data_IF_760985732570
#
_entry.id   IF_760985732570
#
_cell.length_a   1.000
_cell.length_b   1.000
_cell.length_c   1.000
_cell.angle_alpha   90.00
_cell.angle_beta   90.00
_cell.angle_gamma   90.00
#
_symmetry.space_group_name_H-M   'P 1'
#
loop_
_entity.id
_entity.type
_entity.pdbx_description
1 polymer ?
#
# COMPACT_ATOMS: atom_id res chain seq x y z
N UNK A 1 73.00 -48.68 9.41
CA UNK A 1 73.01 -48.08 10.57
C UNK A 1 72.22 -47.01 10.84
N UNK A 2 72.80 -45.77 10.40
CA UNK A 2 71.71 -44.66 10.46
C UNK A 2 70.48 -44.78 9.96
N UNK A 3 70.32 -44.92 7.93
CA UNK A 3 69.56 -44.88 7.84
C UNK A 3 67.93 -45.73 8.25
N UNK A 4 68.49 -46.91 9.10
CA UNK A 4 67.58 -47.87 9.63
C UNK A 4 66.84 -47.28 10.84
N UNK A 5 67.99 -46.60 11.84
CA UNK A 5 67.50 -45.96 12.63
C UNK A 5 66.37 -44.50 12.12
N UNK A 6 66.55 -43.71 11.25
CA UNK A 6 65.59 -42.88 10.49
C UNK A 6 64.37 -43.64 10.05
N UNK A 7 64.45 -45.02 9.43
CA UNK A 7 63.45 -45.23 8.95
C UNK A 7 62.48 -46.25 10.11
N UNK A 8 63.24 -46.68 11.36
CA UNK A 8 62.35 -46.98 12.66
C UNK A 8 61.21 -45.84 13.30
N UNK A 9 62.53 -44.46 12.98
CA UNK A 9 61.82 -43.41 13.41
C UNK A 9 60.63 -42.88 12.72
N UNK A 10 60.54 -43.07 11.24
CA UNK A 10 59.86 -42.72 10.25
C UNK A 10 58.13 -43.70 11.10
N UNK A 11 58.69 -44.78 10.86
CA UNK A 11 57.60 -46.13 10.97
C UNK A 11 57.11 -45.77 11.95
N UNK A 12 57.62 -45.53 13.42
CA UNK A 12 57.49 -45.27 15.23
C UNK A 12 56.48 -43.99 14.75
N UNK A 13 56.63 -42.95 13.63
CA UNK A 13 55.48 -41.58 13.37
C UNK A 13 54.52 -41.94 12.92
N UNK A 14 54.89 -42.53 11.19
CA UNK A 14 53.20 -43.06 10.74
C UNK A 14 51.95 -43.72 11.72
N UNK A 15 52.55 -44.82 12.23
CA UNK A 15 51.94 -45.72 13.05
C UNK A 15 51.11 -44.91 14.51
N UNK A 16 51.71 -44.00 15.34
CA UNK A 16 51.52 -42.88 15.98
C UNK A 16 50.57 -42.04 15.29
N UNK A 17 51.00 -41.33 14.53
CA UNK A 17 50.14 -40.68 13.79
C UNK A 17 48.88 -41.34 13.47
N UNK A 18 48.55 -42.66 12.72
CA UNK A 18 47.92 -43.16 12.69
C UNK A 18 46.79 -43.92 13.58
N UNK A 19 47.36 -44.08 14.92
CA UNK A 19 47.00 -44.28 16.01
C UNK A 19 45.82 -43.25 16.57
N UNK A 20 46.57 -41.80 16.70
CA UNK A 20 45.51 -40.95 16.71
C UNK A 20 44.55 -40.32 15.98
N UNK A 21 44.82 -40.55 15.01
CA UNK A 21 43.30 -40.52 13.97
C UNK A 21 42.69 -41.21 14.09
N UNK A 22 42.88 -43.10 14.59
CA UNK A 22 42.08 -43.85 14.76
C UNK A 22 41.02 -43.54 16.40
N UNK A 23 41.86 -43.37 16.96
CA UNK A 23 41.20 -42.81 18.42
C UNK A 23 40.20 -41.67 18.43
N UNK A 24 41.16 -40.72 17.59
CA UNK A 24 39.63 -38.91 16.95
C UNK A 24 38.68 -39.74 16.84
N UNK A 25 38.82 -40.76 15.39
CA UNK A 25 37.51 -40.97 14.73
C UNK A 25 36.02 -41.67 15.35
N UNK A 26 37.12 -42.48 16.63
CA UNK A 26 36.03 -43.76 17.67
C UNK A 26 35.45 -42.24 18.47
N UNK A 27 36.24 -41.78 18.74
CA UNK A 27 35.56 -40.40 19.69
C UNK A 27 34.79 -39.78 19.48
N UNK A 28 34.56 -39.43 18.49
CA UNK A 28 33.53 -38.68 17.24
C UNK A 28 32.39 -39.56 16.75
N UNK A 29 33.01 -41.06 16.43
CA UNK A 29 31.39 -41.84 16.31
C UNK A 29 30.83 -42.13 17.90
N UNK A 30 31.11 -42.19 18.52
CA UNK A 30 30.94 -42.68 20.05
C UNK A 30 29.97 -41.25 20.45
N UNK A 31 30.85 -40.24 20.24
CA UNK A 31 29.99 -38.93 20.38
C UNK A 31 28.58 -38.69 19.59
N UNK A 32 28.51 -39.09 18.43
CA UNK A 32 27.76 -38.87 17.81
C UNK A 32 26.61 -40.34 17.55
N UNK A 33 26.78 -41.26 18.34
CA UNK A 33 25.87 -42.54 18.49
C UNK A 33 25.19 -41.97 20.33
N UNK A 34 25.97 -41.38 20.59
CA UNK A 34 25.79 -40.29 21.81
C UNK A 34 24.60 -39.32 21.89
N UNK A 35 24.68 -38.54 20.85
CA UNK A 35 23.87 -37.38 20.52
C UNK A 35 22.75 -37.87 20.15
N UNK A 36 22.48 -39.24 18.56
CA UNK A 36 21.87 -40.04 18.14
C UNK A 36 20.88 -40.90 18.99
N UNK A 37 21.13 -40.99 20.30
CA UNK A 37 20.26 -42.04 21.23
C UNK A 37 19.59 -40.93 21.76
N UNK A 38 19.75 -39.31 21.83
CA UNK A 38 18.91 -38.33 22.69
C UNK A 38 18.12 -37.84 21.97
N UNK A 39 18.59 -38.15 20.60
CA UNK A 39 17.39 -37.47 19.62
C UNK A 39 16.52 -38.51 19.18
N UNK A 40 16.40 -39.48 19.54
CA UNK A 40 15.63 -40.82 19.23
C UNK A 40 14.15 -40.69 18.77
N UNK A 41 13.59 -40.99 17.79
CA UNK A 41 12.44 -40.86 17.62
C UNK A 41 11.54 -42.05 17.85
N UNK A 42 10.20 -41.69 17.86
CA UNK A 42 9.29 -43.02 18.55
C UNK A 42 8.16 -43.08 17.54
N UNK A 43 7.71 -44.47 17.39
CA UNK A 43 6.35 -44.59 17.26
C UNK A 43 5.09 -44.66 17.83
N UNK A 44 3.88 -44.11 17.25
CA UNK A 44 2.82 -43.87 17.93
C UNK A 44 2.40 -44.83 18.97
N UNK A 45 2.83 -46.31 18.77
CA UNK A 45 2.33 -47.32 19.87
C UNK A 45 3.20 -46.63 21.25
N UNK A 46 4.32 -46.14 21.41
CA UNK A 46 5.38 -45.72 22.16
C UNK A 46 5.07 -44.48 22.82
N UNK A 47 4.73 -43.65 22.02
CA UNK A 47 4.33 -42.41 22.86
C UNK A 47 2.86 -41.98 24.20
N UNK A 48 3.28 -41.35 25.17
CA UNK A 48 2.11 -41.45 26.80
C UNK A 48 0.84 -40.76 25.51
N UNK A 49 -0.18 -41.52 26.66
CA UNK A 49 -1.42 -40.83 26.06
C UNK A 49 -1.75 -39.75 25.95
N UNK A 50 -1.23 -38.36 26.27
CA UNK A 50 -1.92 -37.01 25.79
C UNK A 50 -1.11 -36.64 24.77
N UNK A 51 -0.62 -37.63 23.87
CA UNK A 51 0.36 -36.98 23.02
C UNK A 51 -0.53 -37.36 22.01
N UNK A 52 -1.47 -38.99 21.97
CA UNK A 52 -2.34 -39.71 20.88
C UNK A 52 -3.14 -39.52 20.51
N UNK A 53 -3.25 -37.84 19.36
CA UNK A 53 -3.57 -37.25 18.71
C UNK A 53 -4.35 -38.17 17.11
N UNK A 54 -3.56 -38.06 16.66
CA UNK A 54 -3.39 -38.43 15.48
C UNK A 54 -3.15 -40.30 14.66
N UNK A 55 -3.87 -41.12 14.97
CA UNK A 55 -3.84 -42.56 14.85
C UNK A 55 -2.69 -42.84 13.37
N UNK A 56 -3.21 -42.27 12.32
CA UNK A 56 -2.74 -42.64 10.94
C UNK A 56 -0.98 -41.65 11.29
N UNK A 57 -0.75 -41.03 11.72
CA UNK A 57 0.82 -40.84 12.06
C UNK A 57 1.32 -41.47 12.94
N UNK A 58 2.06 -42.43 12.49
CA UNK A 58 3.03 -43.62 13.01
C UNK A 58 3.98 -43.64 13.78
N UNK A 59 5.10 -42.70 12.56
CA UNK A 59 6.43 -43.01 13.22
C UNK A 59 6.98 -41.27 13.23
N UNK A 60 7.86 -41.02 14.24
CA UNK A 60 8.28 -39.66 14.03
C UNK A 60 8.70 -38.76 15.81
N UNK A 61 7.83 -39.37 16.39
CA UNK A 61 7.14 -38.79 17.60
C UNK A 61 8.50 -38.40 18.10
N UNK A 62 8.70 -37.32 19.49
CA UNK A 62 9.81 -36.66 20.05
C UNK A 62 9.04 -37.40 21.55
N UNK A 63 9.72 -37.89 22.52
CA UNK A 63 9.07 -37.96 24.16
C UNK A 63 10.55 -37.58 25.06
N UNK A 64 10.00 -36.80 25.91
CA UNK A 64 10.03 -37.15 27.43
C UNK A 64 11.81 -36.21 27.38
N UNK A 65 11.72 -35.36 26.54
CA UNK A 65 13.00 -33.98 26.02
C UNK A 65 12.88 -33.13 27.13
N UNK A 66 13.95 -32.75 27.52
CA UNK A 66 14.31 -31.59 28.16
C UNK A 66 14.18 -30.46 27.68
N UNK A 67 14.45 -29.29 28.34
CA UNK A 67 14.03 -27.80 27.91
C UNK A 67 15.19 -27.75 26.84
N UNK A 68 16.35 -27.80 26.81
CA UNK A 68 17.29 -27.65 25.50
C UNK A 68 17.24 -28.79 24.60
N UNK A 69 16.70 -29.77 24.61
CA UNK A 69 16.56 -30.33 23.60
C UNK A 69 15.48 -30.53 22.76
N UNK A 70 14.06 -29.91 23.71
CA UNK A 70 13.14 -29.32 22.72
C UNK A 70 13.89 -28.49 21.52
N UNK A 71 14.22 -27.41 22.15
CA UNK A 71 15.07 -26.45 21.20
C UNK A 71 15.71 -26.98 20.20
N UNK A 72 16.74 -27.86 20.42
CA UNK A 72 17.90 -28.46 19.85
C UNK A 72 17.02 -28.89 18.93
N UNK A 73 16.07 -29.90 18.97
CA UNK A 73 15.46 -30.40 18.27
C UNK A 73 14.74 -29.71 16.34
N UNK A 74 14.09 -28.84 17.30
CA UNK A 74 13.94 -27.60 15.87
C UNK A 74 14.64 -27.62 14.38
N UNK A 75 15.87 -28.07 14.58
CA UNK A 75 16.99 -28.50 13.61
C UNK A 75 17.01 -29.79 13.25
N UNK A 76 16.08 -30.67 13.85
CA UNK A 76 15.93 -32.27 13.53
C UNK A 76 14.87 -32.58 12.87
N UNK A 77 14.72 -33.35 12.01
CA UNK A 77 13.90 -33.85 11.22
C UNK A 77 13.22 -35.24 12.29
N UNK A 78 11.42 -34.64 12.26
CA UNK A 78 10.66 -35.16 13.48
C UNK A 78 9.12 -35.09 12.48
N UNK A 79 8.44 -35.71 12.86
CA UNK A 79 7.11 -35.62 12.56
C UNK A 79 6.44 -33.87 12.97
N UNK A 80 7.08 -33.18 13.96
CA UNK A 80 6.83 -31.51 13.98
C UNK A 80 7.58 -30.78 13.48
N UNK A 81 8.46 -30.85 12.72
CA UNK A 81 9.43 -30.23 11.60
C UNK A 81 8.47 -29.23 11.01
N UNK A 82 7.62 -29.30 10.36
CA UNK A 82 7.03 -28.53 9.46
C UNK A 82 6.16 -27.82 10.50
N UNK A 83 5.35 -27.96 11.43
CA UNK A 83 4.17 -27.62 11.95
C UNK A 83 5.10 -26.27 12.77
N UNK A 84 6.54 -26.65 13.33
CA UNK A 84 7.27 -25.65 14.13
C UNK A 84 7.76 -24.66 12.86
N UNK A 85 8.48 -25.09 11.65
CA UNK A 85 9.39 -24.14 10.93
C UNK A 85 8.15 -23.28 9.76
N UNK A 86 6.49 -24.03 9.64
CA UNK A 86 5.90 -23.05 8.87
C UNK A 86 5.21 -21.76 9.66
N UNK A 87 4.99 -21.93 10.93
CA UNK A 87 4.52 -21.03 11.72
C UNK A 87 5.63 -19.98 12.43
N UNK A 88 6.85 -20.50 12.74
CA UNK A 88 8.29 -19.56 12.60
C UNK A 88 8.51 -18.88 11.30
N UNK A 89 8.52 -19.00 10.32
CA UNK A 89 8.95 -18.02 9.36
C UNK A 89 7.95 -17.57 9.13
N UNK A 90 6.33 -18.20 9.52
CA UNK A 90 4.78 -16.73 9.07
C UNK A 90 4.94 -16.00 10.32
N UNK A 91 5.73 -16.29 11.03
CA UNK A 91 6.10 -15.33 12.63
C UNK A 91 7.04 -14.05 12.30
N UNK A 92 8.30 -14.47 11.36
CA UNK A 92 9.16 -13.36 10.96
C UNK A 92 8.48 -13.06 9.58
N UNK A 93 7.62 -13.19 8.60
CA UNK A 93 6.88 -13.09 7.53
C UNK A 93 6.20 -11.71 8.33
N UNK A 94 5.41 -11.73 9.40
CA UNK A 94 4.64 -11.06 10.07
C UNK A 94 5.15 -9.90 10.87
N UNK A 95 6.16 -9.96 10.98
CA UNK A 95 7.48 -9.35 11.73
C UNK A 95 7.88 -8.24 10.81
N UNK A 96 8.50 -8.80 9.40
CA UNK A 96 9.29 -7.99 8.63
C UNK A 96 7.55 -6.75 8.34
N UNK A 97 6.46 -7.29 8.05
CA UNK A 97 5.60 -6.67 7.27
C UNK A 97 5.04 -5.53 8.35
N UNK A 98 4.99 -6.57 9.82
CA UNK A 98 4.74 -5.11 10.48
C UNK A 98 6.45 -3.97 10.78
N UNK A 99 6.97 -3.87 10.71
CA UNK A 99 8.76 -3.30 10.08
C UNK A 99 7.77 -2.38 9.12
N UNK A 100 7.71 -3.24 8.05
CA UNK A 100 7.12 -2.67 6.71
C UNK A 100 5.89 -1.30 7.10
N UNK A 101 5.03 -1.96 7.61
CA UNK A 101 3.63 -1.05 7.72
C UNK A 101 4.27 0.04 8.80
N UNK A 102 5.07 -0.04 10.00
CA UNK A 102 5.88 0.93 10.52
C UNK A 102 6.95 2.37 10.03
N UNK A 103 7.14 1.41 9.74
CA UNK A 103 8.71 2.25 8.66
C UNK A 103 8.17 2.91 7.26
N UNK A 104 7.42 1.98 6.60
CA UNK A 104 7.36 2.29 4.94
C UNK A 104 5.64 3.20 5.39
N UNK A 105 4.64 3.05 5.99
CA UNK A 105 3.64 3.49 5.89
C UNK A 105 4.16 4.80 6.41
N UNK A 106 5.08 5.00 7.71
CA UNK A 106 4.96 6.14 8.76
C UNK A 106 4.78 7.64 8.15
N UNK A 107 4.29 8.65 9.07
CA UNK A 107 4.07 9.89 8.34
C UNK A 107 5.11 10.50 7.16
N UNK A 108 6.05 9.93 7.20
CA UNK A 108 7.57 10.30 6.47
C UNK A 108 7.48 9.76 5.15
N UNK A 109 6.93 8.72 4.90
CA UNK A 109 7.03 8.11 3.88
C UNK A 109 6.70 7.78 3.21
N UNK A 110 4.81 7.49 3.38
CA UNK A 110 3.68 7.32 1.93
C UNK A 110 3.04 9.06 1.64
N UNK A 111 3.11 9.75 2.46
CA UNK A 111 2.44 11.17 2.13
C UNK A 111 3.26 11.69 1.24
N UNK A 112 4.59 12.04 1.31
CA UNK A 112 5.19 12.67 0.46
C UNK A 112 5.17 12.13 -1.40
N UNK A 113 5.05 10.66 -1.59
CA UNK A 113 5.08 10.13 -3.09
C UNK A 113 3.77 10.35 -3.30
N UNK A 114 3.06 10.26 -2.81
CA UNK A 114 0.97 10.15 -2.85
C UNK A 114 0.91 11.53 -3.41
N UNK A 115 1.34 12.29 -2.35
CA UNK A 115 0.86 13.95 -2.33
C UNK A 115 1.88 14.55 -3.67
N UNK A 116 3.27 14.26 -4.58
CA UNK A 116 3.85 14.65 -5.44
C UNK A 116 3.19 14.09 -6.48
N UNK A 117 2.58 12.32 -6.07
CA UNK A 117 2.30 12.05 -7.85
C UNK A 117 0.77 12.84 -8.63
N UNK A 118 0.14 13.38 -6.81
CA UNK A 118 -1.42 14.08 -7.17
C UNK A 118 -1.48 15.16 -7.53
N UNK A 119 0.15 15.98 -6.90
CA UNK A 119 0.23 17.02 -7.73
C UNK A 119 0.79 17.42 -8.99
N UNK A 120 1.33 16.49 -9.00
CA UNK A 120 2.20 15.98 -10.79
C UNK A 120 0.70 16.44 -11.68
N UNK A 121 -0.26 15.48 -11.33
CA UNK A 121 -1.58 14.51 -11.82
C UNK A 121 -2.16 16.20 -12.43
N UNK A 122 -2.52 16.53 -11.40
CA UNK A 122 -3.67 17.70 -10.71
C UNK A 122 -3.31 18.92 -11.33
N UNK A 123 -1.60 19.10 -11.95
CA UNK A 123 -0.95 20.26 -12.10
C UNK A 123 -0.91 19.74 -14.14
N UNK A 124 -0.72 18.70 -14.73
CA UNK A 124 -0.71 18.14 -15.79
C UNK A 124 -2.31 18.64 -16.22
N UNK A 125 -3.07 17.97 -15.57
CA UNK A 125 -5.04 18.14 -16.32
C UNK A 125 -5.08 19.93 -16.51
N UNK A 126 -4.65 20.46 -15.14
CA UNK A 126 -4.90 22.02 -15.18
C UNK A 126 -4.32 22.24 -16.23
N UNK A 127 -3.40 22.46 -16.88
CA UNK A 127 -2.39 22.70 -17.54
C UNK A 127 -2.64 22.83 -19.30
N UNK A 128 -3.51 20.90 -19.59
CA UNK A 128 -3.86 21.23 -20.57
C UNK A 128 -5.48 21.44 -20.71
N UNK A 129 -6.01 22.19 -19.53
CA UNK A 129 -7.16 22.54 -20.07
C UNK A 129 -7.42 23.69 -20.54
N UNK A 130 -6.12 24.31 -19.96
CA UNK A 130 -6.02 25.89 -20.52
C UNK A 130 -4.86 26.09 -21.32
N UNK A 131 -4.69 25.16 -21.80
CA UNK A 131 -3.59 25.40 -23.15
C UNK A 131 -4.69 26.20 -24.25
N UNK A 132 -5.54 25.50 -24.27
CA UNK A 132 -5.97 26.02 -25.93
C UNK A 132 -6.97 27.20 -25.61
N UNK A 133 -7.27 27.64 -24.53
CA UNK A 133 -7.83 29.10 -23.96
C UNK A 133 -6.54 29.94 -24.10
N UNK A 134 -5.36 29.67 -23.45
CA UNK A 134 -4.44 30.69 -23.58
C UNK A 134 -3.55 30.39 -24.98
N UNK A 135 -3.43 29.56 -25.90
CA UNK A 135 -3.37 29.71 -26.90
C UNK A 135 -4.46 30.58 -27.77
N UNK A 136 -5.95 30.74 -27.67
CA UNK A 136 -6.71 30.90 -28.37
C UNK A 136 -6.89 32.53 -28.28
N UNK A 137 -6.13 33.20 -27.10
CA UNK A 137 -6.20 34.72 -26.65
C UNK A 137 -4.56 35.08 -27.08
N UNK A 138 -3.85 33.87 -27.17
CA UNK A 138 -2.57 34.44 -27.73
C UNK A 138 -3.21 34.73 -29.44
N UNK A 139 -3.05 34.17 -30.16
CA UNK A 139 -3.77 34.36 -31.81
C UNK A 139 -4.69 35.39 -31.56
N UNK A 140 -6.19 35.83 -31.06
CA UNK A 140 -6.61 36.51 -30.56
C UNK A 140 -5.44 38.27 -30.29
N UNK A 141 -4.66 38.25 -29.91
CA UNK A 141 -3.91 39.05 -29.38
C UNK A 141 -3.23 39.52 -30.61
N UNK A 142 -2.39 38.43 -31.40
CA UNK A 142 -1.45 38.79 -32.75
C UNK A 142 -3.00 39.05 -33.70
N UNK A 143 -4.09 38.74 -34.15
CA UNK A 143 -5.33 39.08 -34.78
C UNK A 143 -5.17 40.55 -34.24
N UNK A 144 -5.27 41.11 -33.24
CA UNK A 144 -5.21 42.67 -32.55
C UNK A 144 -4.27 43.79 -32.98
N UNK A 145 -3.04 42.87 -33.00
CA UNK A 145 -2.20 43.63 -33.37
C UNK A 145 -1.66 43.43 -34.60
N UNK A 146 -2.63 43.01 -35.67
CA UNK A 146 -2.39 43.71 -37.44
C UNK A 146 -3.28 43.95 -37.61
N UNK A 147 -4.15 43.68 -36.70
CA UNK A 147 -5.66 44.59 -37.26
C UNK A 147 -5.09 46.26 -36.56
N UNK A 148 -4.68 46.57 -35.90
CA UNK A 148 -3.81 47.66 -34.88
C UNK A 148 -3.34 48.30 -36.00
N UNK A 149 -2.25 47.71 -37.05
CA UNK A 149 -1.35 47.92 -37.88
C UNK A 149 -2.10 48.29 -38.75
N UNK A 150 -3.26 47.61 -39.06
CA UNK A 150 -3.92 48.09 -40.29
C UNK A 150 -4.61 49.02 -40.47
N UNK A 151 -5.08 49.69 -39.21
CA UNK A 151 -5.83 50.77 -39.13
C UNK A 151 -5.19 51.48 -39.21
N UNK A 152 -4.01 51.72 -38.54
CA UNK A 152 -2.57 52.68 -38.45
C UNK A 152 -2.58 52.84 -40.02
N UNK A 153 -2.58 51.86 -40.89
CA UNK A 153 -1.59 52.11 -42.32
C UNK A 153 -2.81 52.76 -43.12
N UNK A 154 -4.19 52.72 -42.76
CA UNK A 154 -5.90 52.68 -43.17
C UNK A 154 -5.49 54.58 -43.09
N UNK A 155 -5.58 54.72 -41.56
CA UNK A 155 -4.84 56.18 -41.31
C UNK A 155 -4.04 56.74 -41.80
N UNK A 156 -3.13 56.56 -41.84
CA UNK A 156 -2.16 57.04 -42.59
C UNK A 156 -1.89 57.07 -44.21
N UNK A 157 -2.60 56.49 -45.02
CA UNK A 157 -3.43 56.55 -45.94
C UNK A 157 -4.19 57.65 -46.34
N UNK A 158 -5.56 57.64 -45.42
CA UNK A 158 -6.49 58.89 -45.17
C UNK A 158 -5.67 60.12 -45.08
N UNK A 159 -4.77 60.20 -44.38
CA UNK A 159 -4.09 61.75 -43.73
C UNK A 159 -3.19 62.15 -45.25
N UNK A 160 -2.75 61.04 -45.67
CA UNK A 160 -1.68 61.43 -46.88
C UNK A 160 -3.11 61.79 -48.25
N UNK A 161 -4.17 61.42 -48.16
CA UNK A 161 -4.94 61.77 -49.01
C UNK A 161 -5.83 63.08 -49.10
N UNK A 162 -5.87 63.24 -47.65
CA UNK A 162 -6.89 64.94 -47.21
C UNK A 162 -5.57 65.91 -47.36
N UNK A 163 -3.87 65.29 -47.21
CA UNK A 163 -2.87 66.43 -47.58
C UNK A 163 -2.73 66.88 -48.55
N UNK A 164 -2.57 65.55 -49.53
CA UNK A 164 -2.95 65.64 -51.21
C UNK A 164 -3.98 66.89 -51.65
N UNK A 165 -5.24 66.63 -51.37
CA UNK A 165 -6.46 67.15 -51.28
C UNK A 165 -6.33 68.72 -51.04
N UNK A 166 -5.44 68.82 -49.95
CA UNK A 166 -5.64 70.34 -49.18
C UNK A 166 -4.41 71.23 -49.94
N UNK A 167 -3.19 70.63 -50.32
CA UNK A 167 -2.03 71.23 -51.02
C UNK A 167 -2.65 71.36 -52.26
N UNK A 168 -3.17 70.51 -53.08
CA UNK A 168 -3.69 70.61 -54.55
C UNK A 168 -4.93 72.13 -54.46
N UNK A 169 -5.85 71.74 -53.29
CA UNK A 169 -6.85 73.05 -53.24
C UNK A 169 -5.93 74.53 -52.75
N UNK A 170 -4.88 74.83 -51.88
CA UNK A 170 -4.13 75.65 -52.06
C UNK A 170 -3.33 76.03 -53.70
N UNK A 171 -2.90 74.83 -54.30
CA UNK A 171 -2.32 75.32 -55.82
C UNK A 171 -3.46 75.58 -56.43
N UNK A 172 -4.63 75.39 -56.32
CA UNK A 172 -5.64 76.01 -57.43
C UNK A 172 -5.95 77.39 -56.82
N UNK A 173 -6.09 77.82 -55.65
CA UNK A 173 -6.49 78.61 -55.03
C UNK A 173 -5.18 79.70 -55.58
N UNK A 174 -3.84 79.13 -55.71
CA UNK A 174 -3.08 80.58 -56.07
C UNK A 174 -2.95 80.59 -57.56
N UNK A 175 -3.23 79.58 -57.95
CA UNK A 175 -3.52 79.58 -60.02
C UNK A 175 -4.81 80.49 -60.18
N UNK A 176 -5.74 80.39 -59.51
CA UNK A 176 -7.11 81.77 -59.91
C UNK A 176 -6.39 83.19 -59.00
N UNK A 177 -5.75 83.37 -57.88
CA UNK A 177 -5.13 84.60 -57.73
C UNK A 177 -4.12 84.83 -58.52
N UNK A 178 -3.26 84.26 -59.33
CA UNK A 178 -2.43 84.68 -60.68
C UNK A 178 -3.07 85.11 -61.51
N UNK A 179 -4.10 84.16 -62.46
CA UNK A 179 -4.88 84.51 -63.35
C UNK A 179 -5.85 85.98 -63.19
N UNK A 180 -6.37 86.03 -61.68
CA UNK A 180 -6.85 87.33 -61.09
C UNK A 180 -5.88 88.69 -61.79
N UNK A 181 -4.50 88.50 -61.29
CA UNK A 181 -3.89 89.68 -61.59
C UNK A 181 -2.05 89.41 -61.60
N UNK A 182 -2.17 89.52 -63.23
CA UNK A 182 -0.89 89.10 -63.44
C UNK A 182 0.37 90.04 -63.23
N UNK A 183 0.57 90.95 -62.26
CA UNK A 183 1.27 91.91 -61.82
C UNK A 183 1.26 92.48 -60.77
N UNK A 184 0.71 92.08 -59.63
CA UNK A 184 0.17 92.17 -58.42
C UNK A 184 1.42 91.42 -57.33
N UNK A 185 2.29 92.62 -56.85
CA UNK A 185 3.22 92.10 -55.78
C UNK A 185 2.14 91.84 -54.46
N UNK A 186 1.93 90.43 -54.56
CA UNK A 186 0.85 90.01 -53.01
C UNK A 186 2.31 89.75 -52.42
N UNK A 187 2.22 90.39 -51.09
CA UNK A 187 3.50 89.44 -50.29
C UNK A 187 3.20 88.39 -49.86
N UNK A 188 3.87 87.62 -50.42
CA UNK A 188 4.12 86.12 -50.49
C UNK A 188 4.14 85.25 -49.08
N UNK A 189 3.67 86.11 -48.19
CA UNK A 189 3.52 85.76 -46.67
C UNK A 189 3.31 84.23 -46.61
N UNK A 190 4.72 83.72 -46.13
CA UNK A 190 4.71 82.19 -47.18
C UNK A 190 3.59 81.38 -47.39
N UNK A 191 3.01 80.67 -48.55
CA UNK A 191 2.49 79.17 -48.65
C UNK A 191 2.97 78.05 -47.99
N UNK A 192 4.60 78.68 -47.51
CA UNK A 192 4.99 77.30 -47.21
C UNK A 192 5.06 77.49 -45.59
N UNK A 193 5.08 78.59 -44.77
CA UNK A 193 4.76 78.70 -43.47
C UNK A 193 3.44 77.99 -42.94
N UNK A 194 2.29 78.41 -44.17
CA UNK A 194 1.09 78.27 -43.56
C UNK A 194 1.01 76.42 -44.40
N UNK A 195 1.57 75.95 -44.88
CA UNK A 195 2.10 74.31 -45.30
C UNK A 195 2.71 73.64 -44.62
N UNK A 196 4.26 74.56 -43.55
CA UNK A 196 4.32 73.90 -42.77
C UNK A 196 3.74 74.10 -41.15
N UNK A 197 2.68 75.21 -40.95
CA UNK A 197 1.79 74.86 -39.87
C UNK A 197 0.86 73.54 -39.72
N UNK A 198 0.23 73.72 -40.53
CA UNK A 198 -1.02 72.22 -40.93
C UNK A 198 0.61 71.38 -40.98
N UNK A 199 1.30 70.74 -41.47
CA UNK A 199 1.87 69.81 -41.33
C UNK A 199 2.10 69.61 -40.30
N UNK A 200 2.58 70.57 -39.12
CA UNK A 200 3.25 70.61 -37.73
C UNK A 200 1.82 70.48 -36.98
N UNK A 201 0.79 70.78 -37.18
CA UNK A 201 -0.40 70.58 -37.09
C UNK A 201 -1.05 68.59 -36.82
N UNK A 202 -0.81 68.53 -37.87
CA UNK A 202 -0.88 66.75 -38.23
C UNK A 202 -0.17 66.10 -37.91
N UNK A 203 1.02 66.41 -37.27
CA UNK A 203 2.40 65.79 -37.32
C UNK A 203 2.41 65.80 -35.52
N UNK A 204 0.92 66.25 -34.48
CA UNK A 204 0.85 66.72 -33.43
C UNK A 204 -0.29 65.21 -33.18
N UNK A 205 -0.79 65.31 -34.16
CA UNK A 205 -2.71 64.38 -33.97
C UNK A 205 -2.10 62.85 -34.04
N UNK A 206 -0.91 62.16 -33.22
CA UNK A 206 -0.48 61.47 -33.25
C UNK A 206 -1.58 60.25 -32.60
N UNK A 207 -2.20 59.17 -32.59
CA UNK A 207 -3.16 58.37 -32.43
C UNK A 207 -2.49 57.59 -30.62
N UNK A 208 -2.38 58.46 -29.95
CA UNK A 208 -1.99 57.94 -28.25
C UNK A 208 -3.19 57.93 -27.35
N UNK A 209 -4.16 58.64 -27.46
CA UNK A 209 -5.48 58.17 -26.39
C UNK A 209 -6.03 57.28 -26.73
N UNK A 210 -6.31 56.63 -27.88
CA UNK A 210 -7.53 56.08 -27.68
C UNK A 210 -6.52 54.69 -27.08
N UNK A 211 -5.20 54.15 -27.65
CA UNK A 211 -4.16 53.14 -27.51
C UNK A 211 -3.97 53.11 -25.88
N UNK A 212 -4.27 54.33 -25.41
CA UNK A 212 -3.85 54.21 -23.58
C UNK A 212 -5.42 54.24 -23.07
N UNK A 213 -6.06 54.65 -23.91
CA UNK A 213 -7.77 54.36 -22.74
C UNK A 213 -7.55 52.45 -22.99
N UNK A 214 -7.65 52.60 -24.20
CA UNK A 214 -7.82 50.79 -24.29
C UNK A 214 -6.63 49.50 -23.17
N UNK A 215 -5.55 50.40 -23.43
CA UNK A 215 -4.65 49.73 -22.22
C UNK A 215 -4.80 49.85 -21.27
N UNK A 216 -5.84 50.75 -20.32
CA UNK A 216 -6.30 50.89 -18.90
C UNK A 216 -7.57 49.90 -18.81
N UNK A 217 -8.25 49.64 -19.94
CA UNK A 217 -9.37 48.79 -19.74
C UNK A 217 -8.85 47.65 -19.96
N UNK A 218 -8.02 47.10 -20.29
CA UNK A 218 -7.28 46.02 -20.44
C UNK A 218 -6.63 45.53 -19.03
N UNK A 219 -6.05 46.36 -19.11
CA UNK A 219 -5.39 46.39 -17.08
C UNK A 219 -6.38 46.21 -16.16
N UNK A 220 -7.17 47.04 -16.04
CA UNK A 220 -8.86 46.55 -15.01
C UNK A 220 -9.41 45.35 -15.22
N UNK A 221 -9.42 44.96 -16.75
CA UNK A 221 -10.19 43.54 -16.65
C UNK A 221 -9.12 42.01 -15.94
N UNK A 222 -7.66 42.32 -16.48
CA UNK A 222 -7.06 41.30 -15.91
C UNK A 222 -7.13 41.53 -14.67
N UNK A 223 -7.22 42.45 -13.79
CA UNK A 223 -7.04 42.25 -12.03
C UNK A 223 -8.14 41.81 -11.88
N UNK A 224 -9.21 42.09 -12.38
CA UNK A 224 -10.81 41.46 -12.15
C UNK A 224 -10.88 39.98 -12.13
N UNK A 225 -10.09 39.76 -13.03
CA UNK A 225 -10.22 38.63 -13.21
C UNK A 225 -8.96 37.36 -12.63
N UNK A 226 -7.89 37.96 -12.13
CA UNK A 226 -6.70 37.34 -11.32
C UNK A 226 -7.41 37.81 -9.50
N UNK A 227 -8.73 38.45 -9.33
CA UNK A 227 -8.98 38.54 -7.75
C UNK A 227 -10.49 37.40 -8.30
N UNK A 228 -10.94 36.97 -9.64
CA UNK A 228 -12.02 35.57 -9.24
C UNK A 228 -11.20 34.45 -9.19
N UNK A 229 -10.07 34.47 -9.52
CA UNK A 229 -9.08 33.31 -9.53
C UNK A 229 -8.72 32.71 -8.04
N UNK A 230 -8.03 33.68 -7.25
CA UNK A 230 -8.46 33.95 -5.82
C UNK A 230 -9.27 33.74 -5.01
N UNK A 231 -10.49 33.74 -5.54
CA UNK A 231 -11.65 33.92 -5.12
C UNK A 231 -11.86 32.09 -5.02
N UNK A 232 -11.72 31.67 -6.21
CA UNK A 232 -11.86 30.11 -6.14
C UNK A 232 -10.88 29.92 -5.91
N UNK A 233 -9.57 29.57 -5.62
CA UNK A 233 -9.29 28.88 -4.63
C UNK A 233 -9.61 29.30 -3.19
N UNK A 234 -10.47 30.09 -2.69
CA UNK A 234 -10.68 30.05 -1.48
C UNK A 234 -12.51 29.02 -1.24
N UNK A 235 -12.93 28.34 -2.42
CA UNK A 235 -13.69 27.82 -2.45
C UNK A 235 -13.27 26.30 -1.78
N UNK A 236 -14.02 26.11 -0.71
CA UNK A 236 -13.65 24.45 -0.16
C UNK A 236 -14.23 23.21 -0.72
N UNK A 237 -13.31 22.54 -1.68
CA UNK A 237 -13.95 20.93 -1.95
C UNK A 237 -14.56 19.89 -1.33
N UNK A 238 -15.10 18.97 -1.55
CA UNK A 238 -16.53 18.16 -0.44
C UNK A 238 -15.33 17.74 0.48
N UNK A 239 -16.04 18.19 1.70
CA UNK A 239 -15.11 17.62 2.87
C UNK A 239 -14.86 15.80 2.87
N UNK A 240 -14.18 15.69 2.85
CA UNK A 240 -13.33 14.97 4.36
C UNK A 240 -11.90 15.73 4.69
N UNK A 241 -12.36 15.97 5.65
CA UNK A 241 -11.23 16.99 6.66
C UNK A 241 -9.79 16.68 6.28
N UNK A 242 -8.96 18.01 5.46
CA UNK A 242 -7.79 18.03 5.20
C UNK A 242 -6.82 17.42 6.30
N UNK A 243 -7.40 17.30 7.52
CA UNK A 243 -6.46 16.77 8.63
C UNK A 243 -6.56 14.91 8.69
N UNK A 244 -7.61 14.54 7.50
CA UNK A 244 -8.19 13.26 7.70
C UNK A 244 -7.03 12.29 6.75
N UNK A 245 -6.55 12.64 5.66
CA UNK A 245 -5.22 12.53 4.95
C UNK A 245 -4.08 12.08 5.66
N UNK A 246 -3.99 12.87 6.72
CA UNK A 246 -2.13 12.90 7.43
C UNK A 246 -2.57 11.78 8.80
N UNK A 247 -3.87 11.32 8.88
CA UNK A 247 -4.13 11.02 10.35
C UNK A 247 -5.06 9.49 10.28
N UNK A 248 -5.70 8.41 9.38
CA UNK A 248 -5.63 7.40 9.54
C UNK A 248 -4.97 6.28 10.45
N UNK A 249 -5.39 6.29 11.02
CA UNK A 249 -4.57 5.34 12.59
C UNK A 249 -4.58 4.04 12.06
N UNK A 250 -3.33 3.95 11.68
CA UNK A 250 -2.67 2.19 11.97
C UNK A 250 -2.71 1.56 12.53
N UNK A 251 -2.77 1.69 14.03
CA UNK A 251 -2.93 0.84 14.93
C UNK A 251 -3.91 -0.64 14.84
N UNK A 252 -4.81 -0.36 14.14
CA UNK A 252 -5.81 -1.50 13.75
C UNK A 252 -5.10 -2.60 12.98
N UNK A 253 -4.15 -2.21 11.76
CA UNK A 253 -3.50 -3.04 11.08
C UNK A 253 -2.22 -3.44 12.27
N UNK A 254 -1.73 -2.51 13.02
CA UNK A 254 -1.04 -3.33 13.68
C UNK A 254 -1.43 -4.43 14.67
N UNK A 255 -2.84 -4.12 15.26
CA UNK A 255 -3.13 -5.17 16.03
C UNK A 255 -3.54 -6.70 15.21
N UNK A 256 -4.06 -6.28 14.06
CA UNK A 256 -3.79 -7.39 13.38
C UNK A 256 -2.98 -8.19 12.81
N UNK A 257 -2.21 -7.08 12.79
CA UNK A 257 -0.13 -8.05 12.46
C UNK A 257 0.23 -9.25 14.07
N UNK A 258 0.02 -7.91 14.89
CA UNK A 258 0.76 -8.43 16.61
C UNK A 258 -0.25 -9.83 16.59
N UNK A 259 -1.32 -9.84 16.59
CA UNK A 259 -2.20 -10.77 16.95
C UNK A 259 -2.51 -11.86 16.10
N UNK A 260 -1.37 -11.79 14.67
CA UNK A 260 -1.31 -12.95 14.17
C UNK A 260 0.45 -13.91 14.38
N UNK A 261 1.15 -12.12 14.70
CA UNK A 261 2.57 -13.01 15.50
C UNK A 261 2.13 -13.80 16.68
N UNK A 262 1.13 -12.93 17.40
CA UNK A 262 0.97 -13.69 18.98
C UNK A 262 0.71 -15.13 18.75
N UNK A 263 -0.67 -15.68 18.00
CA UNK A 263 -1.17 -16.66 17.33
C UNK A 263 0.06 -17.89 16.73
N UNK A 264 0.99 -17.11 15.86
CA UNK A 264 1.85 -18.40 15.17
C UNK A 264 3.32 -18.21 16.25
N UNK A 265 3.50 -18.00 17.17
CA UNK A 265 4.23 -17.98 17.91
C UNK A 265 4.30 -18.89 19.43
N UNK A 266 2.90 -18.26 19.60
CA UNK A 266 1.92 -19.69 20.98
C UNK A 266 1.92 -20.95 19.76
N UNK A 267 1.85 -21.11 18.76
CA UNK A 267 1.71 -22.59 18.16
C UNK A 267 3.00 -23.06 17.82
N UNK A 268 4.16 -22.20 17.67
CA UNK A 268 5.50 -22.89 17.46
C UNK A 268 5.79 -23.18 19.00
N UNK A 269 5.67 -22.79 19.49
CA UNK A 269 6.30 -23.15 21.32
C UNK A 269 5.16 -23.96 21.85
N UNK A 270 4.43 -24.10 21.36
CA UNK A 270 3.26 -25.54 21.56
C UNK A 270 4.36 -27.03 20.88
N UNK A 271 4.66 -27.07 19.75
CA UNK A 271 4.88 -27.75 18.39
C UNK A 271 6.31 -28.05 19.35
N UNK A 272 7.11 -27.35 19.64
CA UNK A 272 8.43 -27.36 20.19
C UNK A 272 8.10 -28.03 21.56
N UNK A 273 7.66 -27.53 22.70
CA UNK A 273 7.63 -27.94 23.61
C UNK A 273 6.77 -29.38 23.92
N UNK A 274 5.78 -29.77 22.94
CA UNK A 274 4.58 -30.74 22.94
C UNK A 274 5.38 -32.34 24.04
N UNK A 275 6.52 -32.15 23.43
CA UNK A 275 6.95 -33.70 23.69
C UNK A 275 7.90 -33.67 25.29
N UNK A 276 7.37 -32.27 26.10
CA UNK A 276 8.48 -32.30 27.35
C UNK A 276 7.57 -33.28 28.98
N UNK A 277 6.35 -32.92 28.84
CA UNK A 277 5.63 -33.84 29.81
C UNK A 277 4.11 -33.26 29.70
N UNK A 278 3.67 -33.90 30.42
CA UNK A 278 1.97 -33.84 30.12
C UNK A 278 1.43 -32.23 30.66
N UNK A 279 2.31 -31.29 31.69
CA UNK A 279 1.85 -30.20 32.31
C UNK A 279 1.90 -29.45 31.04
N UNK A 280 3.56 -29.68 30.69
CA UNK A 280 3.83 -28.22 29.69
C UNK A 280 3.23 -28.57 28.31
N UNK A 281 3.02 -29.52 27.66
CA UNK A 281 2.09 -30.05 26.52
C UNK A 281 0.43 -29.38 26.86
N UNK A 282 -0.13 -29.27 27.86
CA UNK A 282 -1.48 -28.53 27.81
C UNK A 282 -1.39 -27.49 28.68
N UNK A 283 -0.25 -26.81 28.83
CA UNK A 283 -0.17 -25.15 29.09
C UNK A 283 0.08 -24.89 27.98
N UNK A 284 1.21 -25.21 27.28
CA UNK A 284 1.07 -24.37 25.59
C UNK A 284 0.06 -24.78 24.94
N UNK A 285 -0.46 -25.88 24.57
CA UNK A 285 -1.70 -26.42 24.23
C UNK A 285 -2.73 -25.23 24.25
N UNK A 286 -2.74 -24.94 25.52
CA UNK A 286 -3.62 -23.59 25.63
C UNK A 286 -3.40 -22.33 25.23
N UNK A 287 -2.19 -22.15 25.26
CA UNK A 287 -1.74 -20.69 24.39
C UNK A 287 -1.65 -20.98 23.19
N UNK A 288 -1.44 -21.85 22.44
CA UNK A 288 -2.07 -22.24 21.05
C UNK A 288 -3.51 -21.88 20.63
N UNK A 289 -4.67 -22.69 21.28
CA UNK A 289 -5.68 -22.07 21.10
C UNK A 289 -5.98 -20.82 21.48
N UNK A 290 -5.40 -19.87 22.26
CA UNK A 290 -5.87 -19.03 22.58
C UNK A 290 -5.45 -17.85 21.55
N UNK A 291 -3.86 -18.30 21.32
CA UNK A 291 -3.11 -17.67 19.69
C UNK A 291 -4.17 -17.34 18.57
N UNK A 292 -4.85 -18.81 18.44
CA UNK A 292 -6.50 -18.57 17.21
C UNK A 292 -7.51 -17.93 17.71
N UNK A 293 -7.64 -17.68 18.69
CA UNK A 293 -8.61 -16.75 19.20
C UNK A 293 -8.55 -15.47 18.95
N UNK A 294 -7.06 -14.86 19.73
CA UNK A 294 -6.74 -13.79 19.19
C UNK A 294 -6.24 -13.44 17.82
N UNK A 295 -5.82 -14.18 17.49
CA UNK A 295 -5.76 -13.76 15.40
C UNK A 295 -7.54 -13.49 15.11
N UNK A 296 -7.98 -14.21 15.20
CA UNK A 296 -9.57 -14.33 14.60
C UNK A 296 -10.04 -12.85 15.00
N UNK A 297 -10.03 -12.28 16.48
CA UNK A 297 -10.27 -10.79 16.67
C UNK A 297 -9.75 -9.70 16.30
N UNK A 298 -8.33 -10.00 16.50
CA UNK A 298 -7.40 -8.78 15.88
C UNK A 298 -7.72 -8.58 14.45
N UNK A 299 -7.78 -10.06 13.37
CA UNK A 299 -8.09 -9.76 12.13
C UNK A 299 -9.33 -8.69 11.78
N UNK A 300 -10.26 -8.66 13.08
CA UNK A 300 -11.73 -8.30 12.59
C UNK A 300 -11.54 -6.63 13.23
N UNK A 301 -10.83 -6.40 13.88
CA UNK A 301 -10.83 -4.62 14.41
C UNK A 301 -10.50 -4.15 13.31
N UNK A 302 -9.32 -4.29 12.57
CA UNK A 302 -9.02 -3.53 11.02
C UNK A 302 -9.92 -3.22 10.02
N UNK A 303 -10.72 -4.25 9.44
CA UNK A 303 -11.69 -3.60 8.66
C UNK A 303 -13.02 -3.87 9.04
N UNK A 304 -13.54 -3.71 10.62
CA UNK A 304 -14.55 -2.71 10.96
C UNK A 304 -14.50 -1.39 11.28
N UNK A 305 -13.36 -1.33 11.53
CA UNK A 305 -12.93 0.65 12.09
C UNK A 305 -12.53 0.81 10.57
N UNK A 306 -12.63 0.77 9.69
CA UNK A 306 -12.44 1.01 8.40
C UNK A 306 -13.39 1.06 7.43
N UNK A 307 -13.88 0.24 7.47
CA UNK A 307 -15.45 0.22 6.93
C UNK A 307 -16.52 0.66 7.82
N UNK A 308 -16.76 1.11 8.84
CA UNK A 308 -17.32 2.24 9.52
C UNK A 308 -16.98 2.82 10.02
N UNK A 309 -15.59 3.93 9.22
CA UNK A 309 -14.93 4.79 10.18
C UNK A 309 -16.01 6.02 10.53
N UNK A 310 -17.28 6.43 9.55
CA UNK A 310 -17.69 7.23 9.75
C UNK A 310 -18.83 6.98 10.81
N UNK A 311 -19.36 5.83 11.26
CA UNK A 311 -20.22 5.46 12.22
C UNK A 311 -19.98 4.63 12.98
N UNK A 312 -19.27 5.40 14.32
CA UNK A 312 -18.82 4.64 16.13
C UNK A 312 -19.79 4.07 15.97
N UNK A 313 -20.94 3.49 16.57
CA UNK A 313 -21.82 3.24 16.47
C UNK A 313 -22.09 1.82 16.46
N UNK A 314 -21.58 1.30 14.92
CA UNK A 314 -21.43 0.32 14.23
C UNK A 314 -19.99 -0.49 14.32
N UNK A 315 -18.92 0.54 14.72
CA UNK A 315 -18.15 0.21 14.78
C UNK A 315 -17.64 -0.13 16.23
N UNK A 316 -18.33 0.22 17.11
CA UNK A 316 -18.38 -0.58 19.11
C UNK A 316 -19.26 -1.60 19.01
N UNK A 317 -20.62 -1.99 18.18
CA UNK A 317 -21.88 -2.86 18.40
C UNK A 317 -20.81 -4.40 18.07
N UNK A 318 -19.89 -3.77 16.97
CA UNK A 318 -19.41 -5.01 15.69
C UNK A 318 -18.15 -6.09 16.80
N UNK A 319 -16.99 -4.25 17.15
CA UNK A 319 -16.46 -5.30 17.59
C UNK A 319 -16.51 -5.70 19.30
N UNK A 320 -17.86 -5.20 19.86
CA UNK A 320 -18.18 -5.77 21.22
C UNK A 320 -18.71 -7.47 20.73
N UNK A 321 -19.22 -7.42 19.87
CA UNK A 321 -20.01 -8.76 19.39
C UNK A 321 -18.39 -9.90 19.31
N UNK A 322 -17.77 -9.49 18.17
CA UNK A 322 -16.40 -10.69 17.92
C UNK A 322 -15.62 -10.96 19.47
N UNK A 323 -15.63 -9.59 20.70
CA UNK A 323 -15.18 -9.89 22.04
C UNK A 323 -15.83 -10.55 22.79
N UNK A 324 -17.39 -11.30 22.59
CA UNK A 324 -17.95 -11.87 23.48
C UNK A 324 -18.38 -13.24 22.85
N UNK A 325 -17.88 -13.14 21.64
CA UNK A 325 -17.91 -14.49 20.58
C UNK A 325 -16.73 -15.07 21.33
N UNK A 326 -15.45 -14.24 21.35
CA UNK A 326 -14.15 -14.59 21.62
C UNK A 326 -13.96 -15.15 23.00
N UNK A 327 -14.38 -14.47 23.93
CA UNK A 327 -14.97 -15.04 25.41
C UNK A 327 -15.34 -16.07 25.59
N UNK A 328 -16.88 -16.41 24.52
CA UNK A 328 -17.01 -17.74 24.67
C UNK A 328 -16.33 -18.86 23.94
N UNK A 329 -15.17 -18.48 22.96
CA UNK A 329 -14.86 -19.67 22.47
C UNK A 329 -13.54 -19.35 23.24
N UNK A 330 -13.20 -18.77 23.98
CA UNK A 330 -12.43 -19.21 25.02
C UNK A 330 -12.40 -19.70 25.92
N UNK A 331 -13.52 -19.61 26.66
CA UNK A 331 -14.35 -20.58 27.61
C UNK A 331 -14.00 -21.81 27.37
N UNK A 332 -14.62 -22.19 26.12
CA UNK A 332 -14.88 -23.46 25.40
C UNK A 332 -13.02 -24.42 25.33
N UNK A 333 -12.54 -23.51 24.09
CA UNK A 333 -11.34 -24.62 24.15
C UNK A 333 -10.27 -24.16 25.36
N UNK A 334 -10.39 -23.74 26.27
CA UNK A 334 -9.05 -23.60 27.28
C UNK A 334 -9.55 -24.71 28.09
N UNK A 335 -10.81 -25.16 28.19
CA UNK A 335 -11.32 -26.45 29.30
C UNK A 335 -10.78 -27.66 29.18
N UNK A 336 -10.61 -28.54 30.15
CA UNK A 336 -9.66 -29.56 30.17
C UNK A 336 -10.79 -29.89 29.18
N UNK A 337 -11.72 -30.59 29.54
CA UNK A 337 -12.86 -31.38 28.36
C UNK A 337 -12.40 -31.54 27.17
N UNK A 338 -12.85 -29.95 26.56
CA UNK A 338 -12.73 -29.38 24.84
C UNK A 338 -11.49 -29.83 24.37
N UNK A 339 -9.71 -30.02 24.78
CA UNK A 339 -9.04 -29.92 24.66
C UNK A 339 -8.74 -31.15 24.12
N UNK A 340 -9.57 -32.39 24.50
CA UNK A 340 -9.38 -33.51 24.56
C UNK A 340 -8.97 -33.86 23.43
N UNK A 341 -9.09 -35.08 22.08
CA UNK A 341 -8.36 -35.37 20.82
C UNK A 341 -10.14 -35.95 20.27
N UNK A 342 -10.57 -36.51 21.25
CA UNK A 342 -12.69 -36.73 20.73
C UNK A 342 -13.19 -35.23 20.39
N UNK A 343 -12.55 -34.44 21.11
CA UNK A 343 -13.57 -32.90 20.68
C UNK A 343 -12.97 -32.02 19.33
N UNK A 344 -12.12 -32.77 18.79
CA UNK A 344 -11.47 -31.64 17.81
C UNK A 344 -12.68 -31.35 16.69
N UNK A 345 -13.57 -31.68 16.80
CA UNK A 345 -14.57 -31.31 15.59
C UNK A 345 -15.32 -30.10 16.32
N UNK A 346 -15.60 -29.97 17.85
CA UNK A 346 -16.22 -29.02 18.33
C UNK A 346 -15.49 -27.73 18.55
N UNK A 347 -14.27 -28.19 18.83
CA UNK A 347 -13.16 -27.13 18.66
C UNK A 347 -13.37 -26.37 17.39
N UNK A 348 -12.91 -27.21 16.18
CA UNK A 348 -12.95 -26.63 14.65
C UNK A 348 -14.28 -25.65 14.78
N UNK A 349 -15.66 -26.02 15.00
CA UNK A 349 -17.41 -25.76 14.50
C UNK A 349 -16.95 -24.20 15.79
N UNK A 350 -16.46 -24.33 17.11
CA UNK A 350 -16.27 -23.37 17.69
C UNK A 350 -15.45 -21.64 16.84
N UNK A 351 -14.03 -22.52 16.65
CA UNK A 351 -13.50 -21.52 16.10
C UNK A 351 -13.98 -20.90 14.34
N UNK A 352 -14.65 -21.51 14.12
CA UNK A 352 -15.21 -21.51 12.84
C UNK A 352 -16.53 -20.21 13.14
N UNK A 353 -18.03 -20.59 14.69
CA UNK A 353 -18.44 -19.88 14.14
C UNK A 353 -17.56 -17.92 15.00
N UNK A 354 -16.65 -18.33 15.87
CA UNK A 354 -16.10 -17.27 16.13
C UNK A 354 -15.52 -16.37 14.80
N UNK A 355 -15.02 -17.16 13.90
CA UNK A 355 -14.90 -16.41 12.40
C UNK A 355 -16.05 -15.98 11.91
N UNK A 356 -17.32 -16.58 11.85
CA UNK A 356 -18.16 -16.21 11.36
C UNK A 356 -18.94 -14.92 12.06
N UNK A 357 -18.50 -14.49 12.97
CA UNK A 357 -18.82 -13.07 13.67
C UNK A 357 -18.25 -11.92 12.82
N UNK A 358 -17.09 -12.29 12.22
CA UNK A 358 -16.61 -11.21 11.54
C UNK A 358 -17.15 -11.21 10.18
N UNK A 359 -18.01 -11.87 9.75
CA UNK A 359 -18.81 -11.86 8.04
C UNK A 359 -20.15 -10.88 8.52
N UNK A 360 -20.36 -10.87 9.29
CA UNK A 360 -21.86 -9.92 9.78
C UNK A 360 -21.44 -8.46 9.14
N UNK A 361 -20.46 -7.85 9.94
CA UNK A 361 -19.82 -5.72 9.35
C UNK A 361 -19.54 -6.26 8.03
N UNK A 362 -19.25 -7.67 7.47
CA UNK A 362 -19.02 -7.32 5.73
C UNK A 362 -20.21 -7.38 4.85
N UNK A 363 -21.04 -7.93 5.41
CA UNK A 363 -22.60 -8.30 5.38
C UNK A 363 -23.38 -7.11 4.87
N UNK A 364 -23.19 -6.28 6.34
CA UNK A 364 -23.76 -5.44 6.22
C UNK A 364 -23.14 -4.01 5.20
N UNK A 365 -21.95 -3.72 5.81
CA UNK A 365 -21.61 -2.76 4.24
C UNK A 365 -21.74 -3.54 3.10
N UNK A 366 -21.98 -4.40 2.59
CA UNK A 366 -22.28 -5.03 1.34
C UNK A 366 -23.54 -4.41 0.95
N UNK A 367 -24.53 -4.43 1.91
CA UNK A 367 -26.02 -4.21 2.10
C UNK A 367 -26.02 -2.47 2.22
N UNK A 368 -24.84 -1.96 2.83
CA UNK A 368 -25.03 -0.15 2.75
C UNK A 368 -24.48 0.07 1.62
N UNK A 369 -24.18 -0.58 0.98
CA UNK A 369 -23.12 0.28 -0.44
C UNK A 369 -24.07 -0.35 -1.48
N UNK A 370 -25.26 -0.98 -1.10
CA UNK A 370 -26.45 -0.91 -2.04
C UNK A 370 -25.74 -1.66 -3.53
N UNK A 371 -25.22 -3.24 -3.29
CA UNK A 371 -25.68 -3.57 -4.48
C UNK A 371 -26.67 -4.37 -5.26
N UNK A 372 -27.94 -3.82 -4.43
CA UNK A 372 -29.01 -3.75 -5.58
C UNK A 372 -28.94 -2.44 -6.46
N UNK A 373 -27.80 -1.81 -6.57
CA UNK A 373 -27.09 -1.12 -8.14
C UNK A 373 -27.07 -1.64 -9.24
N UNK A 374 -27.39 -1.75 -10.19
CA UNK A 374 -26.90 -2.64 -11.62
C UNK A 374 -25.03 -2.66 -11.83
N UNK A 375 -24.59 -1.75 -11.44
CA UNK A 375 -23.21 -1.05 -11.86
C UNK A 375 -22.14 -1.94 -10.80
N UNK A 376 -22.56 -1.97 -9.41
CA UNK A 376 -21.99 -2.54 -8.00
C UNK A 376 -22.27 -4.32 -8.31
N UNK A 377 -23.26 -4.62 -8.72
CA UNK A 377 -23.57 -6.07 -9.47
C UNK A 377 -22.91 -6.67 -10.81
N UNK A 378 -22.09 -5.75 -11.51
CA UNK A 378 -21.66 -6.04 -12.55
C UNK A 378 -20.29 -5.73 -12.30
N UNK A 379 -20.07 -5.14 -11.42
CA UNK A 379 -18.18 -5.21 -10.83
C UNK A 379 -18.18 -4.89 -9.08
N UNK A 380 -18.48 -6.56 -8.43
CA UNK A 380 -18.23 -6.65 -6.89
C UNK A 380 -17.28 -6.04 -6.58
N UNK A 381 -17.69 -5.41 -5.22
CA UNK A 381 -16.05 -4.57 -4.49
C UNK A 381 -15.17 -5.54 -4.31
N UNK A 382 -13.87 -5.20 -4.13
CA UNK A 382 -12.97 -5.99 -3.89
C UNK A 382 -13.01 -7.17 -2.54
N UNK A 383 -13.91 -6.03 -1.28
CA UNK A 383 -14.31 -6.44 -0.44
C UNK A 383 -14.86 -7.99 -0.43
N UNK A 384 -15.88 -8.66 -1.66
CA UNK A 384 -16.65 -9.48 -1.52
C UNK A 384 -15.68 -10.52 -2.09
N UNK A 385 -14.46 -10.59 -2.62
CA UNK A 385 -13.26 -10.99 -3.20
C UNK A 385 -12.56 -11.67 -1.95
N UNK A 386 -12.22 -10.50 -1.18
CA UNK A 386 -12.18 -11.02 -0.21
C UNK A 386 -12.57 -11.98 1.10
N UNK A 387 -13.73 -11.42 1.39
CA UNK A 387 -14.66 -12.07 1.97
C UNK A 387 -14.52 -13.72 1.61
N UNK A 388 -14.79 -14.09 0.41
CA UNK A 388 -14.95 -15.34 -0.49
C UNK A 388 -13.84 -16.37 0.19
N UNK A 389 -12.38 -15.18 -0.45
CA UNK A 389 -11.19 -16.28 -0.24
C UNK A 389 -11.21 -16.97 0.74
N UNK A 390 -11.14 -15.48 1.96
CA UNK A 390 -11.13 -15.89 3.44
C UNK A 390 -12.23 -16.53 3.92
N UNK A 391 -13.35 -16.94 3.82
CA UNK A 391 -13.96 -18.32 4.00
C UNK A 391 -13.58 -19.51 3.20
N UNK A 392 -13.31 -19.31 1.88
CA UNK A 392 -12.90 -20.71 0.97
C UNK A 392 -11.57 -21.47 2.06
N UNK A 393 -10.39 -20.88 2.14
CA UNK A 393 -9.30 -20.76 3.07
C UNK A 393 -9.91 -21.30 4.34
N UNK A 394 -10.56 -20.94 4.94
CA UNK A 394 -11.22 -21.56 6.54
C UNK A 394 -11.35 -23.03 6.25
N UNK A 395 -12.60 -22.66 5.71
CA UNK A 395 -13.26 -23.70 5.49
C UNK A 395 -13.10 -24.83 4.97
N UNK A 396 -11.93 -24.79 3.93
CA UNK A 396 -10.73 -25.95 3.25
C UNK A 396 -9.52 -26.48 4.58
N UNK A 397 -9.16 -25.33 5.33
CA UNK A 397 -8.41 -25.68 6.31
C UNK A 397 -9.07 -26.60 7.52
N UNK A 398 -10.12 -25.74 7.79
CA UNK A 398 -10.55 -26.65 8.85
C UNK A 398 -11.49 -27.92 8.73
N UNK A 399 -11.68 -28.06 7.17
CA UNK A 399 -12.43 -30.00 6.73
C UNK A 399 -11.21 -30.63 6.77
N UNK A 400 -9.88 -30.29 5.98
CA UNK A 400 -8.63 -30.73 5.96
C UNK A 400 -8.12 -31.26 7.58
N UNK A 401 -8.20 -30.36 8.80
CA UNK A 401 -7.68 -30.51 9.74
C UNK A 401 -8.75 -31.36 10.78
N UNK A 402 -9.88 -31.26 10.25
CA UNK A 402 -11.33 -32.31 10.89
C UNK A 402 -10.89 -33.98 10.21
N UNK A 403 -10.96 -33.86 8.95
CA UNK A 403 -10.70 -35.09 8.32
C UNK A 403 -9.20 -35.91 8.08
N UNK A 404 -8.53 -35.03 8.71
CA UNK A 404 -7.25 -35.92 8.84
C UNK A 404 -6.66 -35.97 7.34
N UNK A 405 -6.54 -35.81 6.23
CA UNK A 405 -6.83 -35.96 4.82
C UNK A 405 -5.07 -34.92 4.92
N UNK A 406 -4.31 -35.42 4.18
CA UNK A 406 -4.16 -37.30 3.19
C UNK A 406 -3.80 -38.30 4.07
N UNK A 407 -3.50 -38.02 5.25
CA UNK A 407 -2.65 -39.51 6.29
C UNK A 407 -3.66 -40.29 6.71
N UNK A 408 -4.92 -40.16 6.96
CA UNK A 408 -6.08 -40.56 7.22
C UNK A 408 -6.35 -41.75 5.93
N UNK A 409 -6.10 -41.44 4.74
CA UNK A 409 -6.42 -42.07 3.79
C UNK A 409 -5.31 -43.32 3.38
N UNK A 410 -3.55 -42.28 3.76
CA UNK A 410 -2.35 -43.34 3.60
C UNK A 410 -1.69 -43.11 4.84
N UNK A 411 -2.24 -44.02 5.51
CA UNK A 411 -1.34 -43.75 7.36
C UNK A 411 0.25 -44.26 6.93
N UNK A 412 0.71 -43.71 7.77
CA UNK A 412 2.50 -43.73 7.91
C UNK A 412 3.04 -42.85 6.66
N UNK A 413 2.38 -42.92 5.79
CA UNK A 413 2.82 -41.75 4.44
C UNK A 413 3.38 -40.06 4.50
N UNK A 414 2.48 -40.09 5.50
CA UNK A 414 2.90 -37.97 5.98
C UNK A 414 3.17 -38.02 6.94
N UNK A 415 3.83 -38.80 7.60
CA UNK A 415 4.37 -38.72 9.20
C UNK A 415 4.97 -37.49 9.39
N UNK A 416 6.27 -36.82 8.29
CA UNK A 416 7.40 -36.43 8.03
C UNK A 416 6.67 -34.90 7.42
N UNK A 417 5.51 -35.08 6.39
CA UNK A 417 5.59 -34.34 5.28
C UNK A 417 3.88 -34.00 4.78
N UNK A 418 3.28 -32.94 4.42
CA UNK A 418 1.79 -32.89 4.34
C UNK A 418 0.77 -33.85 5.31
N UNK A 419 1.34 -33.56 6.00
CA UNK A 419 0.08 -34.17 6.92
C UNK A 419 -0.98 -33.50 7.09
N UNK A 420 -2.01 -33.31 7.86
CA UNK A 420 -3.35 -32.39 7.66
C UNK A 420 -3.33 -31.21 8.68
N UNK A 421 -2.62 -31.77 9.44
CA UNK A 421 -1.89 -30.31 10.39
C UNK A 421 -0.74 -29.33 9.80
N UNK A 422 0.21 -29.97 9.18
CA UNK A 422 0.84 -29.04 8.36
C UNK A 422 -0.14 -28.29 7.38
N UNK A 423 -0.89 -28.83 7.10
CA UNK A 423 -1.24 -27.98 5.78
C UNK A 423 -2.22 -27.35 6.41
N UNK A 424 -2.85 -27.39 7.51
CA UNK A 424 -3.47 -26.80 7.95
C UNK A 424 -2.83 -25.44 8.86
N UNK A 425 -1.67 -25.48 9.44
CA UNK A 425 -1.05 -24.27 9.31
C UNK A 425 -0.63 -23.38 8.05
N UNK A 426 -0.33 -24.33 7.01
CA UNK A 426 -0.52 -23.70 5.53
C UNK A 426 -1.04 -22.80 5.74
N UNK A 427 -3.26 -23.09 5.55
CA UNK A 427 -4.05 -22.55 4.82
C UNK A 427 -3.84 -21.24 6.32
N UNK A 428 -3.80 -20.62 7.92
CA UNK A 428 -3.66 -20.12 8.93
C UNK A 428 -2.95 -19.18 8.09
N UNK A 429 -1.46 -19.10 7.72
CA UNK A 429 -0.35 -18.29 7.26
C UNK A 429 -1.14 -17.44 5.95
#
# INVERSE_FOLDING_TARGET
MALDSIRERAHGLVNRTRARTRSWADAVEKKMEEVATKFRTVSFSQIPSYMKDNPHIREGYRTDFDWRLCWRSVFKLHNETFNIWSHLIGFFIFAALLFYTLWALSPNGVDRQLAFDNFNTQLQEHLQNYLPDMEHIARSMLDMKENAVRVEEQLQENFNYARLELLQGIQNLKQHLEDMCPSCPIPMMNIKQTAHAVSDMFGRLHPQEQVLEMGKSFSQKWTNFLHQIREFESREPLYFPHEAHDFLPRWPIAMFIGSAMACLLCSTAYHVFLCRSESTCSDFQRLDYAGICALITGSTVAPVYYTFYCNGDLQIAYITLCLLSTSVALCVVLSKKYMSVEYRRVRSAVFLFNACTGTFPAIHCIYLSGVTNPMNFMFPPVEIYYLLSTAAIYLAGAGIYVTQIPESLFPGKFDLFLSSHQLWHVAVL
#
